data_IF_975640425421
#
_entry.id   IF_975640425421
#
_cell.length_a   1.000
_cell.length_b   1.000
_cell.length_c   1.000
_cell.angle_alpha   90.00
_cell.angle_beta   90.00
_cell.angle_gamma   90.00
#
_symmetry.space_group_name_H-M   'P 1'
#
loop_
_entity.id
_entity.type
_entity.pdbx_description
1 polymer ?
#
# COMPACT_ATOMS: atom_id res chain seq x y z
N UNK A 1 15.74 -4.82 26.00
CA UNK A 1 14.32 -4.65 26.47
C UNK A 1 13.98 -3.65 25.25
N UNK A 2 14.70 -2.65 25.61
CA UNK A 2 14.21 -1.39 24.84
C UNK A 2 14.52 -1.26 23.35
N UNK A 3 15.79 -2.27 23.07
CA UNK A 3 15.72 -2.38 21.50
C UNK A 3 14.97 -2.66 20.43
N UNK A 4 14.17 -3.56 20.86
CA UNK A 4 13.38 -3.69 20.15
C UNK A 4 11.30 -3.18 19.83
N UNK A 5 11.44 -2.43 20.33
CA UNK A 5 10.35 -1.48 20.68
C UNK A 5 9.66 -1.21 19.41
N UNK A 6 10.81 -0.38 18.51
CA UNK A 6 10.37 0.35 17.16
C UNK A 6 10.20 -0.84 16.32
N UNK A 7 10.96 -1.97 15.79
CA UNK A 7 10.63 -3.17 15.13
C UNK A 7 9.19 -4.05 15.76
N UNK A 8 9.04 -3.66 16.93
CA UNK A 8 7.56 -4.64 16.84
C UNK A 8 6.54 -3.85 16.70
N UNK A 9 6.45 -2.15 16.21
CA UNK A 9 5.66 -1.20 15.75
C UNK A 9 5.36 -1.48 14.38
N UNK A 10 6.76 -1.52 13.53
CA UNK A 10 7.13 -1.82 12.36
C UNK A 10 6.10 -3.29 12.09
N UNK A 11 6.49 -4.54 12.33
CA UNK A 11 5.59 -5.57 12.66
C UNK A 11 3.61 -5.74 12.40
N UNK A 12 3.40 -4.09 13.53
CA UNK A 12 1.90 -3.94 13.70
C UNK A 12 1.73 -3.31 12.44
N UNK A 13 2.36 -2.43 11.65
CA UNK A 13 2.67 -1.71 10.42
C UNK A 13 2.02 -2.77 9.35
N UNK A 14 3.27 -3.97 9.30
CA UNK A 14 3.23 -4.45 8.06
C UNK A 14 1.78 -5.43 8.79
N UNK A 15 1.38 -6.09 9.51
CA UNK A 15 -0.07 -6.40 9.93
C UNK A 15 -0.91 -5.71 9.09
N UNK A 16 -1.03 -4.68 9.37
CA UNK A 16 -2.09 -3.81 9.12
C UNK A 16 -2.46 -3.70 7.38
N UNK A 17 -1.32 -3.75 6.93
CA UNK A 17 -0.75 -3.52 5.74
C UNK A 17 -1.46 -5.13 4.91
N UNK A 18 -1.07 -6.14 5.60
CA UNK A 18 -1.39 -7.54 5.80
C UNK A 18 -2.93 -7.76 5.08
N UNK A 19 -3.89 -6.93 6.37
CA UNK A 19 -5.00 -7.01 6.64
C UNK A 19 -5.56 -6.05 5.72
N UNK A 20 -5.04 -5.16 5.25
CA UNK A 20 -5.85 -4.08 4.01
C UNK A 20 -5.74 -4.97 2.84
N UNK A 21 -4.59 -5.74 2.59
CA UNK A 21 -5.05 -6.67 1.29
C UNK A 21 -6.24 -7.52 1.24
N UNK A 22 -6.05 -8.21 2.81
CA UNK A 22 -7.41 -9.30 2.71
C UNK A 22 -9.20 -8.49 2.43
N UNK A 23 -8.74 -7.19 3.00
CA UNK A 23 -10.16 -6.55 2.76
C UNK A 23 -10.55 -6.69 1.23
N UNK A 24 -9.18 -5.97 1.09
CA UNK A 24 -9.51 -5.13 -0.77
C UNK A 24 -9.47 -6.74 -1.37
N UNK A 25 -9.23 -7.53 -0.99
CA UNK A 25 -9.32 -9.03 -1.80
C UNK A 25 -11.05 -9.27 -1.78
N UNK A 26 -11.23 -9.17 -0.50
CA UNK A 26 -12.88 -9.32 -0.07
C UNK A 26 -13.75 -8.48 -0.81
N UNK A 27 -13.23 -7.20 -1.50
CA UNK A 27 -14.26 -6.01 -1.89
C UNK A 27 -14.57 -4.91 -1.24
N UNK A 28 -14.29 -5.32 0.22
CA UNK A 28 -14.24 -4.02 1.22
C UNK A 28 -13.33 -3.36 1.27
N UNK A 29 -13.66 -2.02 0.31
CA UNK A 29 -12.71 -0.90 0.05
C UNK A 29 -12.04 -0.37 1.24
N UNK A 30 -13.30 0.31 1.46
CA UNK A 30 -13.24 1.32 3.57
C UNK A 30 -12.44 0.81 4.35
N UNK A 31 -12.72 -0.71 4.39
CA UNK A 31 -11.77 -1.30 5.45
C UNK A 31 -10.37 -1.03 5.00
N UNK A 32 -10.17 -1.90 3.87
CA UNK A 32 -8.85 -1.90 3.61
C UNK A 32 -7.67 -0.25 3.68
N UNK A 33 -8.93 0.67 3.02
CA UNK A 33 -7.98 2.12 3.58
C UNK A 33 -7.66 2.66 4.33
N UNK A 34 -8.72 1.98 5.26
CA UNK A 34 -8.68 2.44 6.96
C UNK A 34 -7.23 1.42 7.39
N UNK A 35 -7.21 0.50 7.29
CA UNK A 35 -6.17 -0.53 7.40
C UNK A 35 -4.31 -0.29 6.74
N UNK A 36 -4.40 0.84 5.80
CA UNK A 36 -4.02 1.07 5.24
C UNK A 36 -3.18 2.73 6.16
N UNK A 37 -3.91 3.75 6.39
CA UNK A 37 -3.95 4.72 7.35
C UNK A 37 -3.51 4.40 8.60
N UNK A 38 -3.79 2.72 8.97
CA UNK A 38 -3.30 2.35 10.30
C UNK A 38 -1.87 2.21 9.76
N UNK A 39 -1.77 1.70 9.08
CA UNK A 39 -0.40 1.03 8.57
C UNK A 39 0.50 2.71 8.33
N UNK A 40 0.34 3.68 7.83
CA UNK A 40 0.89 4.64 7.95
C UNK A 40 1.32 5.16 9.75
N UNK A 41 0.42 5.16 10.25
CA UNK A 41 0.49 6.11 11.68
C UNK A 41 1.56 5.39 12.28
N UNK A 42 1.54 3.45 12.16
CA UNK A 42 2.69 2.81 13.29
C UNK A 42 3.86 3.35 12.12
N UNK A 43 3.78 3.11 11.19
CA UNK A 43 5.19 3.88 10.02
C UNK A 43 5.52 4.79 10.66
N UNK A 44 4.95 6.34 10.65
CA UNK A 44 5.21 7.25 11.73
C UNK A 44 5.64 7.29 12.99
N UNK A 45 5.02 6.27 13.94
CA UNK A 45 5.41 6.29 15.25
C UNK A 45 6.64 5.28 15.26
N UNK A 46 7.03 4.44 14.66
CA UNK A 46 8.16 3.34 14.90
C UNK A 46 9.25 4.23 14.42
N UNK A 47 9.51 4.83 13.45
CA UNK A 47 10.42 6.38 12.83
C UNK A 47 10.74 7.22 13.52
N UNK A 48 9.75 7.29 14.00
CA UNK A 48 10.07 8.13 15.42
C UNK A 48 10.48 8.08 16.86
N UNK A 49 9.96 6.51 17.25
CA UNK A 49 10.54 5.87 18.54
C UNK A 49 11.83 5.88 18.18
N UNK A 50 12.37 5.36 16.82
CA UNK A 50 13.57 4.65 16.82
C UNK A 50 14.63 6.08 16.43
N UNK A 51 14.10 7.38 16.19
CA UNK A 51 14.87 8.42 16.21
C UNK A 51 15.14 8.87 17.74
N UNK A 52 14.05 8.87 18.64
CA UNK A 52 13.58 9.21 19.85
C UNK A 52 14.98 8.08 20.83
N UNK A 53 15.03 6.87 20.52
CA UNK A 53 15.82 6.20 21.33
C UNK A 53 17.05 5.97 20.63
N UNK A 54 17.84 6.84 19.81
CA UNK A 54 19.16 6.64 19.48
C UNK A 54 20.09 5.16 18.54
N UNK A 55 18.85 5.07 18.59
CA UNK A 55 19.00 3.26 18.28
C UNK A 55 17.74 2.61 17.23
N UNK A 56 18.95 3.37 15.86
CA UNK A 56 18.80 2.47 14.98
C UNK A 56 19.33 1.62 14.30
N UNK A 57 18.91 0.78 14.10
CA UNK A 57 19.55 -0.71 13.76
C UNK A 57 19.46 -0.73 11.98
N UNK A 58 20.36 -1.65 11.51
CA UNK A 58 20.41 -2.04 10.57
C UNK A 58 19.31 -3.04 10.22
N UNK A 59 18.83 -4.07 10.74
CA UNK A 59 17.99 -4.46 11.01
C UNK A 59 16.53 -4.11 10.99
N UNK A 60 16.31 -3.14 11.64
CA UNK A 60 15.21 -2.56 11.59
C UNK A 60 15.00 -1.48 10.54
N UNK A 61 16.02 -1.09 9.48
CA UNK A 61 15.65 -0.36 9.02
C UNK A 61 15.11 -1.20 7.16
N UNK A 62 16.03 -2.33 7.19
CA UNK A 62 15.71 -2.90 6.15
C UNK A 62 14.17 -3.47 6.54
N UNK A 63 13.34 -4.16 7.58
CA UNK A 63 12.54 -4.36 8.41
C UNK A 63 11.01 -3.57 7.74
N UNK A 64 11.82 -2.27 8.05
CA UNK A 64 10.93 -1.02 8.01
C UNK A 64 10.56 -0.89 6.35
N UNK A 65 11.81 -0.92 6.03
CA UNK A 65 11.69 -0.99 3.96
C UNK A 65 10.59 -2.11 3.32
N UNK A 66 10.73 -3.24 4.27
CA UNK A 66 9.99 -4.05 3.49
C UNK A 66 8.64 -4.06 4.16
N UNK A 67 8.74 -4.03 5.09
CA UNK A 67 6.95 -3.29 5.61
C UNK A 67 6.38 -2.21 4.75
N UNK A 68 6.58 -1.25 4.54
CA UNK A 68 6.57 -0.06 3.50
C UNK A 68 6.25 -1.02 2.37
N UNK A 69 7.27 -1.77 1.48
CA UNK A 69 6.48 -2.41 0.34
C UNK A 69 5.45 -2.97 0.32
N UNK A 70 4.67 -3.69 1.53
CA UNK A 70 3.37 -4.26 1.68
C UNK A 70 2.68 -3.89 2.18
N UNK A 71 2.95 -2.68 3.01
CA UNK A 71 1.52 -2.06 3.70
C UNK A 71 1.54 -0.53 2.17
N UNK A 72 2.32 0.36 1.43
CA UNK A 72 2.14 1.15 0.74
C UNK A 72 2.57 0.72 -0.97
N UNK A 73 3.12 -0.25 -1.01
CA UNK A 73 2.99 -0.54 -2.62
C UNK A 73 2.10 -1.62 -2.78
N UNK A 74 2.35 -2.83 -2.31
CA UNK A 74 1.00 -3.96 -2.59
C UNK A 74 -0.48 -3.62 -1.86
N UNK A 75 -0.38 -3.25 -0.51
CA UNK A 75 -2.10 -3.13 -0.32
C UNK A 75 -2.63 -2.20 -1.61
N UNK A 76 -2.20 -0.93 -1.71
CA UNK A 76 -2.79 -0.03 -2.49
C UNK A 76 -3.01 -0.86 -3.99
N UNK A 77 -2.09 -1.69 -4.74
CA UNK A 77 -1.79 -2.16 -5.73
C UNK A 77 -3.30 -3.35 -6.20
N UNK A 78 -3.15 -3.99 -4.87
CA UNK A 78 -4.98 -4.70 -4.50
C UNK A 78 -6.41 -3.48 -4.62
N UNK A 79 -6.25 -2.61 -4.38
CA UNK A 79 -7.26 -1.82 -4.11
C UNK A 79 -7.29 -1.15 -5.45
N UNK A 80 -6.41 -0.99 -6.35
CA UNK A 80 -6.19 -0.67 -7.69
C UNK A 80 -6.59 -1.53 -8.87
N UNK A 81 -6.27 -3.09 -8.30
CA UNK A 81 -6.67 -3.76 -9.09
C UNK A 81 -8.32 -4.16 -8.88
N UNK A 82 -8.75 -4.43 -7.83
CA UNK A 82 -10.38 -4.29 -7.46
C UNK A 82 -11.01 -2.69 -8.27
N UNK A 83 -10.81 -2.20 -7.89
CA UNK A 83 -11.09 -0.84 -8.90
C UNK A 83 -11.46 -0.82 -10.27
N UNK A 84 -10.17 -1.55 -11.02
CA UNK A 84 -10.17 -1.64 -12.18
C UNK A 84 -11.25 -3.09 -12.31
N UNK A 85 -11.28 -3.72 -11.89
CA UNK A 85 -12.34 -4.80 -11.99
C UNK A 85 -13.87 -4.06 -12.15
N UNK A 86 -13.94 -3.26 -10.84
CA UNK A 86 -15.62 -2.73 -10.64
C UNK A 86 -15.69 -1.43 -12.16
N UNK A 87 -14.87 -1.17 -12.47
CA UNK A 87 -15.12 -0.07 -13.35
C UNK A 87 -14.92 -1.04 -15.34
N UNK A 88 -14.57 -2.04 -15.25
CA UNK A 88 -14.27 -2.91 -16.24
C UNK A 88 -16.12 -3.70 -16.47
N UNK A 89 -16.60 -4.32 -15.42
CA UNK A 89 -17.51 -4.71 -14.93
C UNK A 89 -18.87 -3.72 -15.46
N UNK A 90 -18.37 -2.56 -14.95
CA UNK A 90 -19.89 -1.69 -15.15
C UNK A 90 -19.68 -1.38 -16.72
N UNK A 91 -18.14 -0.92 -17.15
CA UNK A 91 -18.22 -0.65 -18.78
C UNK A 91 -18.87 -1.69 -19.96
N UNK A 92 -19.20 -2.73 -19.71
CA UNK A 92 -18.98 -3.96 -20.72
C UNK A 92 -19.79 -5.11 -20.49
N UNK A 93 -21.25 -4.99 -21.12
CA UNK A 93 -22.12 -6.09 -20.91
C UNK A 93 -21.81 -7.73 -21.07
N UNK A 94 -20.12 -7.59 -21.64
CA UNK A 94 -19.73 -8.82 -21.70
C UNK A 94 -18.28 -9.16 -21.05
N UNK A 95 -18.33 -8.39 -19.91
CA UNK A 95 -17.17 -9.03 -18.91
C UNK A 95 -17.62 -10.32 -17.95
N UNK A 96 -17.03 -11.50 -18.46
CA UNK A 96 -16.79 -12.74 -17.93
C UNK A 96 -15.69 -12.90 -16.55
N UNK A 97 -15.95 -12.37 -15.67
CA UNK A 97 -14.99 -12.65 -14.49
C UNK A 97 -14.52 -13.69 -14.24
N UNK A 98 -14.92 -14.69 -14.57
CA UNK A 98 -14.84 -16.18 -14.75
C UNK A 98 -14.23 -16.88 -15.75
N UNK A 99 -14.22 -15.78 -16.55
CA UNK A 99 -12.97 -16.51 -17.97
C UNK A 99 -12.25 -15.03 -18.31
N UNK A 100 -11.42 -14.56 -17.59
CA UNK A 100 -10.69 -12.88 -18.24
C UNK A 100 -9.72 -13.26 -18.98
N UNK A 101 -10.04 -12.45 -20.39
CA UNK A 101 -9.73 -12.86 -21.49
C UNK A 101 -8.10 -12.15 -21.48
N UNK A 102 -6.85 -12.62 -22.20
CA UNK A 102 -6.03 -12.53 -22.09
C UNK A 102 -5.56 -10.82 -22.40
N UNK A 103 -6.01 -10.09 -22.72
CA UNK A 103 -5.87 -8.60 -22.56
C UNK A 103 -6.48 -7.96 -21.47
N UNK A 104 -7.88 -8.68 -21.02
CA UNK A 104 -8.18 -8.21 -19.59
C UNK A 104 -7.21 -8.56 -18.68
N UNK A 105 -6.93 -10.00 -18.64
CA UNK A 105 -5.20 -10.51 -17.47
C UNK A 105 -4.27 -9.13 -17.04
N UNK A 106 -3.77 -8.94 -18.55
CA UNK A 106 -2.83 -8.24 -19.09
C UNK A 106 -2.93 -6.48 -18.14
N UNK A 107 -3.95 -6.42 -18.45
CA UNK A 107 -4.69 -4.73 -18.01
C UNK A 107 -5.01 -4.81 -16.64
N UNK A 108 -5.65 -5.51 -15.76
CA UNK A 108 -5.25 -5.70 -14.27
C UNK A 108 -4.22 -6.32 -13.92
N UNK A 109 -3.33 -6.96 -14.21
CA UNK A 109 -1.75 -7.09 -13.76
C UNK A 109 -0.69 -5.88 -13.72
N UNK A 110 -1.07 -5.14 -14.20
CA UNK A 110 -0.44 -3.71 -14.70
C UNK A 110 -0.93 -3.12 -12.98
N UNK A 111 -2.26 -2.97 -12.53
CA UNK A 111 -2.38 -2.43 -11.22
C UNK A 111 -1.14 -3.13 -10.20
N UNK A 112 -0.18 -3.94 -10.14
CA UNK A 112 0.78 -4.22 -9.51
C UNK A 112 1.98 -3.68 -10.15
N UNK A 113 2.19 -2.80 -10.96
CA UNK A 113 3.31 -1.70 -11.16
C UNK A 113 3.46 -1.10 -9.77
N UNK A 114 2.60 -0.92 -9.28
CA UNK A 114 2.71 0.39 -8.19
C UNK A 114 3.57 -0.43 -7.08
N UNK A 115 3.53 -1.77 -6.93
CA UNK A 115 4.25 -2.31 -5.93
C UNK A 115 5.40 -2.62 -6.58
N UNK A 116 5.93 -2.64 -8.14
CA UNK A 116 7.39 -2.83 -8.32
C UNK A 116 8.00 -1.25 -8.14
N UNK A 117 6.95 -0.36 -8.43
CA UNK A 117 8.05 0.67 -8.71
C UNK A 117 8.50 1.59 -6.84
N UNK A 118 7.05 0.96 -6.37
CA UNK A 118 7.24 1.24 -4.89
C UNK A 118 8.77 0.66 -4.07
N UNK A 119 8.85 -0.61 -4.36
CA UNK A 119 10.08 -1.76 -4.24
C UNK A 119 11.47 -1.25 -4.55
N UNK A 120 11.26 -0.87 -6.12
CA UNK A 120 12.80 -0.06 -6.72
C UNK A 120 12.97 0.92 -5.67
N UNK A 121 12.19 2.16 -5.62
CA UNK A 121 12.25 3.50 -4.94
C UNK A 121 13.00 3.19 -3.71
N UNK A 122 12.79 2.10 -2.98
CA UNK A 122 12.54 2.07 -1.23
C UNK A 122 14.19 1.46 -1.42
N UNK A 123 14.41 -0.14 -2.36
CA UNK A 123 15.82 0.07 -2.70
C UNK A 123 16.36 0.65 -2.99
N UNK A 124 16.72 2.17 -4.25
CA UNK A 124 17.55 3.02 -4.10
C UNK A 124 17.85 3.74 -2.77
N UNK A 125 16.65 4.04 -2.63
CA UNK A 125 16.86 4.82 -1.07
C UNK A 125 17.50 4.33 -0.23
N UNK A 126 17.47 2.74 0.29
CA UNK A 126 18.22 2.15 1.51
C UNK A 126 19.99 1.95 0.98
N UNK A 127 19.91 2.23 -0.09
CA UNK A 127 21.65 2.11 -1.08
C UNK A 127 22.38 3.48 -1.02
N UNK A 128 21.45 4.36 -1.12
CA UNK A 128 22.19 5.86 -1.47
C UNK A 128 22.25 6.81 0.27
N UNK A 129 23.64 6.33 0.32
CA UNK A 129 23.89 7.22 1.79
C UNK A 129 24.06 8.62 1.45
N UNK A 130 24.11 9.50 0.53
CA UNK A 130 23.72 11.07 -0.06
C UNK A 130 22.46 11.26 0.17
N UNK A 131 21.66 10.72 0.20
CA UNK A 131 20.04 11.33 0.14
C UNK A 131 19.62 11.69 1.45
N UNK A 132 20.96 11.58 2.28
CA UNK A 132 20.15 12.18 3.65
C UNK A 132 20.25 13.55 4.16
N UNK A 133 20.06 14.31 3.04
CA UNK A 133 19.64 15.86 3.52
C UNK A 133 18.63 16.93 2.06
N UNK A 134 18.30 15.84 1.17
CA UNK A 134 17.60 16.43 0.52
C UNK A 134 16.53 15.13 -0.09
N UNK A 135 15.32 14.81 0.52
CA UNK A 135 14.29 13.77 0.09
C UNK A 135 14.15 14.48 -1.66
N UNK A 136 13.93 13.79 -2.59
CA UNK A 136 14.16 13.44 -3.88
C UNK A 136 13.02 12.57 -4.10
N UNK A 137 11.62 13.12 -4.58
CA UNK A 137 10.90 11.94 -4.91
C UNK A 137 9.31 12.36 -4.05
N UNK A 138 8.46 12.42 -4.92
CA UNK A 138 7.04 11.71 -3.98
C UNK A 138 6.74 10.72 -3.08
N UNK A 139 6.42 10.69 -1.77
CA UNK A 139 6.78 9.80 -0.70
C UNK A 139 5.86 8.68 -1.19
N UNK A 140 6.00 7.34 -0.68
CA UNK A 140 5.74 5.82 -0.77
C UNK A 140 4.34 5.38 -0.50
N UNK A 141 4.02 6.04 1.04
CA UNK A 141 2.99 6.48 1.62
C UNK A 141 2.01 8.07 0.73
N UNK A 142 2.60 8.80 -0.36
CA UNK A 142 2.14 9.45 -0.44
C UNK A 142 1.26 9.54 -1.68
N UNK A 143 1.89 8.21 -2.69
CA UNK A 143 1.26 7.68 -3.73
C UNK A 143 -0.16 6.79 -3.09
N UNK A 144 0.54 5.88 -2.19
CA UNK A 144 -0.09 5.20 -1.61
C UNK A 144 -1.59 5.52 -1.63
N UNK A 145 -1.80 6.90 -0.33
CA UNK A 145 -2.91 7.52 -0.42
C UNK A 145 -3.62 8.22 -1.35
N UNK A 146 -3.03 8.68 -2.35
CA UNK A 146 -3.33 9.14 -3.31
C UNK A 146 -4.85 8.13 -3.83
N UNK A 147 -3.71 6.65 -4.25
CA UNK A 147 -4.65 5.99 -4.60
C UNK A 147 -6.09 5.41 -3.66
N UNK A 148 -5.76 5.24 -2.37
CA UNK A 148 -6.46 4.73 -1.61
C UNK A 148 -7.64 6.05 -1.08
N UNK A 149 -7.75 7.17 -1.95
CA UNK A 149 -8.65 8.01 -1.54
C UNK A 149 -9.45 8.33 -2.91
N UNK A 150 -8.66 7.64 -4.30
CA UNK A 150 -9.46 7.46 -5.40
C UNK A 150 -10.67 6.36 -5.13
N UNK A 151 -9.90 5.20 -4.23
CA UNK A 151 -10.48 4.17 -4.13
C UNK A 151 -11.82 4.33 -3.04
N UNK A 152 -11.88 5.21 -2.06
CA UNK A 152 -12.63 5.62 -1.15
C UNK A 152 -14.12 6.66 -1.88
N UNK A 153 -13.49 7.10 -2.62
CA UNK A 153 -14.38 8.26 -3.76
C UNK A 153 -15.34 7.42 -4.87
N UNK A 154 -14.65 6.68 -5.15
CA UNK A 154 -15.55 5.74 -6.44
C UNK A 154 -16.32 4.78 -5.50
N UNK A 155 -15.82 3.63 -4.37
CA UNK A 155 -16.75 3.30 -3.45
C UNK A 155 -17.81 4.01 -2.80
N UNK A 156 -17.72 5.70 -2.82
CA UNK A 156 -19.20 6.17 -2.34
C UNK A 156 -20.08 6.47 -3.21
N UNK A 157 -19.70 6.90 -4.47
CA UNK A 157 -20.34 6.79 -5.50
C UNK A 157 -21.54 5.62 -5.83
N UNK A 158 -21.04 4.48 -5.97
CA UNK A 158 -21.70 3.25 -6.05
C UNK A 158 -22.73 2.99 -4.97
N UNK A 159 -22.78 3.24 -4.08
CA UNK A 159 -23.47 3.21 -2.72
C UNK A 159 -24.79 4.67 -3.02
N UNK A 160 -24.07 5.84 -3.77
CA UNK A 160 -25.15 6.64 -3.89
C UNK A 160 -26.23 6.24 -4.57
N UNK A 161 -26.14 4.96 -5.55
CA UNK A 161 -26.89 4.96 -6.83
C UNK A 161 -27.55 3.74 -6.71
N UNK A 162 -27.53 3.27 -5.59
CA UNK A 162 -28.98 2.14 -4.67
C UNK A 162 -30.05 3.04 -4.64
N UNK A 163 -30.97 3.10 -5.45
CA UNK A 163 -32.68 3.34 -4.98
C UNK A 163 -33.44 3.01 -3.72
#
# INVERSE_FOLDING_TARGET
MKRHIPNFITVLGLLSGCISIAYSTGGDIKRAVIFIFIAALFDFVDGWVARMLNNVSEFGKQLDSLADVISFGVAPSFILYKLMVFSLVESSTRFNIAEPGLFQTIVLSLSFLVAVFAALRLARFNIDASQKESFRGLPTPGAALLIASFGFLIDQRNFSLEP
#
